data_IF_337921655437
#
_entry.id   IF_337921655437
#
_cell.length_a   1.000
_cell.length_b   1.000
_cell.length_c   1.000
_cell.angle_alpha   90.00
_cell.angle_beta   90.00
_cell.angle_gamma   90.00
#
_symmetry.space_group_name_H-M   'P 1'
#
loop_
_entity.id
_entity.type
_entity.pdbx_description
1 polymer ?
#
# COMPACT_ATOMS: atom_id res chain seq x y z
N UNK A 1 -8.55 -1.45 -26.22
CA UNK A 1 -9.06 -0.07 -27.09
C UNK A 1 -9.04 0.41 -28.04
N UNK A 2 -8.35 -0.13 -29.05
CA UNK A 2 -8.17 -0.19 -30.83
C UNK A 2 -9.36 -1.12 -31.24
N UNK A 3 -9.09 -2.35 -30.87
CA UNK A 3 -10.71 -3.49 -30.99
C UNK A 3 -11.79 -2.64 -30.63
N UNK A 4 -11.93 -1.74 -29.51
CA UNK A 4 -13.67 -0.97 -29.35
C UNK A 4 -13.43 0.28 -30.41
N UNK A 5 -12.11 0.67 -31.01
CA UNK A 5 -12.36 1.88 -31.72
C UNK A 5 -12.33 1.06 -33.16
N UNK A 6 -11.87 -0.05 -33.87
CA UNK A 6 -12.18 -0.63 -34.92
C UNK A 6 -14.06 -1.06 -34.87
N UNK A 7 -14.44 -2.11 -33.79
CA UNK A 7 -15.56 -2.13 -33.65
C UNK A 7 -16.65 -0.87 -34.14
N UNK A 8 -16.04 0.39 -33.13
CA UNK A 8 -17.03 1.19 -33.72
C UNK A 8 -17.27 1.52 -34.93
N UNK A 9 -16.27 1.85 -35.17
CA UNK A 9 -15.70 1.97 -36.78
C UNK A 9 -16.33 1.08 -37.79
N UNK A 10 -16.44 -0.10 -37.55
CA UNK A 10 -16.65 -1.13 -38.15
C UNK A 10 -18.82 -1.39 -38.38
N UNK A 11 -19.49 -0.49 -36.86
CA UNK A 11 -20.64 -0.54 -37.32
C UNK A 11 -21.11 0.83 -38.30
N UNK A 12 -22.11 -0.28 -39.62
CA UNK A 12 -22.44 0.38 -40.68
C UNK A 12 -23.16 1.12 -39.92
N UNK A 13 -23.07 2.39 -40.24
CA UNK A 13 -24.10 3.89 -40.19
C UNK A 13 -23.73 5.03 -39.20
N UNK A 14 -23.01 4.76 -38.10
CA UNK A 14 -22.68 5.72 -37.04
C UNK A 14 -21.60 6.87 -37.08
N UNK A 15 -20.79 6.18 -38.07
CA UNK A 15 -19.30 7.34 -38.48
C UNK A 15 -18.88 7.69 -39.90
N UNK A 16 -19.84 7.94 -40.84
CA UNK A 16 -19.44 8.06 -42.64
C UNK A 16 -18.23 8.97 -42.66
N UNK A 17 -17.32 8.92 -42.21
CA UNK A 17 -15.83 9.92 -42.13
C UNK A 17 -14.94 9.91 -43.23
N UNK A 18 -16.09 9.12 -44.22
CA UNK A 18 -15.10 8.90 -45.66
C UNK A 18 -13.30 8.69 -45.86
N UNK A 19 -12.95 8.34 -46.36
CA UNK A 19 -11.31 7.82 -46.80
C UNK A 19 -10.71 8.45 -45.39
N UNK A 20 -11.02 8.88 -44.66
CA UNK A 20 -10.53 9.40 -43.29
C UNK A 20 -10.37 8.46 -41.91
N UNK A 21 -10.47 7.37 -42.22
CA UNK A 21 -11.05 7.22 -40.78
C UNK A 21 -9.31 6.82 -40.28
N UNK A 22 -8.79 5.88 -41.00
CA UNK A 22 -7.42 6.17 -40.30
C UNK A 22 -6.22 7.25 -39.59
N UNK A 23 -6.57 7.95 -40.36
CA UNK A 23 -6.19 9.09 -39.53
C UNK A 23 -6.99 9.21 -38.08
N UNK A 24 -8.33 9.33 -37.92
CA UNK A 24 -9.16 9.58 -36.88
C UNK A 24 -8.38 8.40 -36.10
N UNK A 25 -8.78 7.00 -36.54
CA UNK A 25 -7.83 6.19 -35.12
C UNK A 25 -6.40 6.20 -34.75
N UNK A 26 -5.45 6.79 -35.82
CA UNK A 26 -3.94 7.37 -35.53
C UNK A 26 -4.31 8.54 -34.51
N UNK A 27 -5.57 9.43 -34.47
CA UNK A 27 -5.65 10.82 -33.37
C UNK A 27 -5.68 9.97 -32.01
N UNK A 28 -6.69 9.07 -32.22
CA UNK A 28 -7.65 8.87 -30.81
C UNK A 28 -6.58 7.80 -30.68
N UNK A 29 -5.91 7.02 -31.02
CA UNK A 29 -4.53 5.90 -30.59
C UNK A 29 -3.45 6.96 -30.32
N UNK A 30 -2.79 7.99 -30.94
CA UNK A 30 -2.02 9.26 -29.88
C UNK A 30 -2.39 9.96 -28.78
N UNK A 31 -3.72 10.16 -28.37
CA UNK A 31 -4.19 10.82 -27.14
C UNK A 31 -4.43 9.72 -26.37
N UNK A 32 -5.07 8.43 -26.67
CA UNK A 32 -5.05 7.10 -25.42
C UNK A 32 -3.43 6.65 -24.96
N UNK A 33 -2.86 6.79 -26.11
CA UNK A 33 -0.94 6.52 -25.68
C UNK A 33 -0.43 7.72 -24.83
N UNK A 34 -0.80 8.87 -25.08
CA UNK A 34 -0.04 10.18 -24.25
C UNK A 34 -1.02 9.90 -22.74
N UNK A 35 -2.34 9.61 -22.41
CA UNK A 35 -2.74 9.65 -21.52
C UNK A 35 -1.93 8.04 -20.38
N UNK A 36 -1.88 7.18 -21.16
CA UNK A 36 -1.05 5.95 -20.52
C UNK A 36 0.13 6.45 -20.55
N UNK A 37 1.00 7.21 -21.52
CA UNK A 37 2.65 7.39 -21.17
C UNK A 37 2.64 8.67 -19.60
N UNK A 38 1.20 9.04 -20.03
CA UNK A 38 1.85 10.17 -18.29
C UNK A 38 1.74 9.23 -17.23
N UNK A 39 0.14 8.44 -16.81
CA UNK A 39 0.43 7.30 -15.65
C UNK A 39 1.90 6.11 -16.12
N UNK A 40 2.17 5.83 -17.21
CA UNK A 40 3.36 4.23 -16.92
C UNK A 40 4.44 5.60 -17.03
N UNK A 41 4.97 6.06 -17.76
CA UNK A 41 6.72 6.91 -18.26
C UNK A 41 6.62 7.63 -16.89
N UNK A 42 5.70 8.53 -16.44
CA UNK A 42 5.92 9.68 -15.09
C UNK A 42 5.92 8.79 -13.99
N UNK A 43 5.79 7.69 -14.00
CA UNK A 43 5.83 6.95 -12.80
C UNK A 43 7.30 5.95 -12.92
N UNK A 44 7.86 6.13 -13.84
CA UNK A 44 9.10 5.17 -14.54
C UNK A 44 10.34 5.37 -13.32
N UNK A 45 10.65 6.29 -12.96
CA UNK A 45 11.93 7.25 -12.61
C UNK A 45 12.04 6.41 -11.37
N UNK A 46 10.16 6.48 -10.45
CA UNK A 46 10.22 6.29 -8.84
C UNK A 46 10.29 4.71 -8.84
N UNK A 47 9.53 4.31 -9.99
CA UNK A 47 9.60 2.52 -9.98
C UNK A 47 11.07 2.19 -10.00
N UNK A 48 12.06 2.69 -10.88
CA UNK A 48 13.70 2.01 -10.85
C UNK A 48 14.23 2.55 -9.32
N UNK A 49 13.88 3.43 -8.78
CA UNK A 49 14.37 3.92 -7.49
C UNK A 49 13.95 2.62 -6.36
N UNK A 50 12.78 2.33 -6.34
CA UNK A 50 12.43 1.27 -5.66
C UNK A 50 12.77 -0.12 -6.35
N UNK A 51 12.98 -0.35 -7.39
CA UNK A 51 13.46 -1.71 -7.62
C UNK A 51 14.84 -1.32 -7.33
N UNK A 52 15.33 -0.82 -7.02
CA UNK A 52 17.03 -0.76 -6.67
C UNK A 52 16.73 -0.67 -5.16
N UNK A 53 15.98 -0.37 -4.31
CA UNK A 53 15.76 -0.44 -3.17
C UNK A 53 15.43 -2.16 -2.57
N UNK A 54 14.27 -2.52 -3.80
CA UNK A 54 13.65 -3.83 -3.48
C UNK A 54 15.34 -5.01 -3.86
N UNK A 55 16.24 -4.59 -4.48
CA UNK A 55 17.31 -5.48 -5.30
C UNK A 55 17.96 -5.33 -3.85
N UNK A 56 18.67 -3.82 -3.23
CA UNK A 56 18.98 -4.40 -1.91
C UNK A 56 18.35 -5.10 -0.79
N UNK A 57 17.26 -5.00 -0.31
CA UNK A 57 16.43 -5.76 0.39
C UNK A 57 16.52 -7.21 0.10
N UNK A 58 16.38 -7.69 -0.96
CA UNK A 58 16.49 -9.15 -1.65
C UNK A 58 17.81 -9.64 -1.31
N UNK A 59 18.85 -8.78 -1.87
CA UNK A 59 20.12 -9.06 -1.41
C UNK A 59 20.46 -9.28 0.27
N UNK A 60 20.38 -8.75 0.74
CA UNK A 60 20.86 -8.78 2.23
C UNK A 60 19.93 -9.75 3.08
N UNK A 61 18.38 -10.19 2.46
CA UNK A 61 17.67 -11.06 3.19
C UNK A 61 18.01 -12.41 2.38
N UNK A 62 18.67 -12.52 1.27
CA UNK A 62 19.15 -13.87 0.84
C UNK A 62 20.44 -14.19 1.30
N UNK A 63 21.14 -13.60 1.39
CA UNK A 63 22.51 -13.42 2.42
C UNK A 63 22.08 -14.36 3.81
N UNK A 64 21.24 -13.01 4.06
CA UNK A 64 20.78 -13.49 5.63
C UNK A 64 20.39 -15.11 5.51
N UNK A 65 19.66 -15.97 4.94
CA UNK A 65 18.50 -17.12 4.82
C UNK A 65 20.26 -17.50 4.71
N UNK A 66 21.41 -17.63 3.77
CA UNK A 66 22.47 -18.62 3.34
C UNK A 66 23.31 -18.58 4.44
N UNK A 67 23.77 -17.36 5.12
CA UNK A 67 24.64 -17.66 6.27
C UNK A 67 23.97 -18.75 7.71
N UNK A 68 22.55 -18.34 7.88
CA UNK A 68 21.54 -18.86 8.73
C UNK A 68 22.29 -20.30 8.83
N UNK A 69 22.06 -20.76 7.41
CA UNK A 69 22.07 -22.13 6.80
C UNK A 69 23.46 -22.85 7.34
N UNK A 70 24.06 -21.54 6.73
CA UNK A 70 26.16 -22.55 6.52
C UNK A 70 25.94 -22.22 8.26
N UNK A 71 25.47 -21.61 9.02
CA UNK A 71 25.85 -21.67 10.12
C UNK A 71 24.79 -22.41 11.11
N UNK A 72 23.81 -23.41 10.05
CA UNK A 72 22.95 -24.65 10.94
C UNK A 72 22.42 -23.94 12.11
N UNK A 73 21.90 -22.65 11.87
CA UNK A 73 20.78 -22.01 12.67
C UNK A 73 19.70 -22.42 12.54
N UNK A 74 18.96 -22.90 13.65
CA UNK A 74 17.43 -22.86 13.73
C UNK A 74 16.83 -22.05 12.85
N UNK A 75 15.25 -22.12 11.73
CA UNK A 75 14.61 -22.04 10.81
C UNK A 75 14.12 -20.32 11.78
N UNK A 76 13.80 -18.98 11.56
CA UNK A 76 13.62 -18.18 11.65
C UNK A 76 11.75 -18.51 12.03
N UNK A 77 10.93 -17.32 12.66
CA UNK A 77 9.99 -17.90 13.39
C UNK A 77 8.79 -17.37 11.96
N UNK A 78 9.34 -16.21 11.37
CA UNK A 78 8.74 -15.84 10.16
C UNK A 78 10.37 -15.66 9.62
N UNK A 79 9.95 -16.23 8.62
CA UNK A 79 11.60 -16.27 7.15
C UNK A 79 11.75 -14.73 6.73
N UNK A 80 10.45 -13.69 6.92
CA UNK A 80 9.90 -12.34 6.22
C UNK A 80 10.47 -11.53 6.94
N UNK A 81 10.34 -11.49 8.07
CA UNK A 81 10.89 -11.04 9.41
C UNK A 81 12.13 -11.11 10.03
N UNK A 82 13.26 -10.64 9.35
CA UNK A 82 14.45 -10.23 9.96
C UNK A 82 14.77 -9.88 11.34
N UNK A 83 15.43 -10.71 12.06
CA UNK A 83 15.94 -10.07 13.50
C UNK A 83 16.80 -8.69 13.54
N UNK A 84 16.20 -8.06 14.32
CA UNK A 84 17.29 -6.95 14.47
C UNK A 84 18.38 -6.75 15.59
N UNK A 85 17.76 -7.14 16.33
CA UNK A 85 18.91 -7.47 17.50
C UNK A 85 20.22 -8.19 17.19
N UNK A 86 21.25 -7.83 17.94
CA UNK A 86 22.38 -8.74 17.67
C UNK A 86 22.98 -9.88 18.62
N UNK A 87 23.97 -10.58 18.51
CA UNK A 87 23.94 -12.10 19.03
C UNK A 87 24.61 -11.64 20.71
N UNK A 88 25.06 -10.86 20.76
CA UNK A 88 25.31 -10.03 22.38
C UNK A 88 24.67 -9.67 23.01
N UNK A 89 23.55 -8.91 22.00
CA UNK A 89 22.38 -8.35 22.96
C UNK A 89 21.42 -9.50 23.46
N UNK A 90 21.51 -10.24 22.62
CA UNK A 90 20.48 -11.99 23.28
C UNK A 90 20.92 -12.59 24.83
N UNK A 91 22.48 -12.45 24.30
CA UNK A 91 23.32 -13.24 25.56
C UNK A 91 23.41 -12.47 26.73
N UNK A 92 23.24 -11.07 26.62
CA UNK A 92 22.52 -10.55 28.14
C UNK A 92 21.17 -10.18 28.73
N UNK A 93 20.10 -10.67 27.34
CA UNK A 93 19.15 -10.58 27.60
C UNK A 93 18.52 -12.17 28.28
N UNK A 94 19.37 -12.91 28.23
CA UNK A 94 19.52 -14.53 28.44
C UNK A 94 18.51 -15.17 29.65
N UNK A 95 18.26 -14.05 30.84
CA UNK A 95 17.47 -14.23 31.77
C UNK A 95 16.14 -14.92 31.85
N UNK A 96 16.03 -14.04 30.69
CA UNK A 96 14.39 -12.93 30.77
C UNK A 96 13.42 -13.92 29.20
N UNK A 97 14.59 -14.23 28.47
CA UNK A 97 14.23 -14.49 26.64
C UNK A 97 13.81 -15.58 27.05
N UNK A 98 12.30 -16.06 26.63
CA UNK A 98 11.69 -17.21 25.63
C UNK A 98 12.92 -18.07 24.99
N UNK A 99 13.15 -19.58 25.44
CA UNK A 99 13.78 -20.67 24.55
C UNK A 99 14.00 -20.50 23.01
N UNK A 100 12.83 -19.89 22.54
CA UNK A 100 12.20 -20.06 21.20
C UNK A 100 12.98 -18.77 20.87
N UNK A 101 13.25 -17.61 20.94
CA UNK A 101 13.55 -16.44 20.50
C UNK A 101 15.31 -16.59 21.16
N UNK A 102 16.01 -17.36 21.95
CA UNK A 102 17.22 -17.21 21.80
C UNK A 102 18.43 -16.98 20.45
N UNK A 103 17.59 -17.99 19.57
CA UNK A 103 18.34 -18.15 17.96
C UNK A 103 17.91 -16.99 16.67
N UNK A 104 16.87 -15.62 17.44
CA UNK A 104 16.41 -14.40 16.46
C UNK A 104 17.28 -13.44 16.66
N UNK A 105 18.62 -13.84 16.22
CA UNK A 105 19.60 -12.61 15.80
C UNK A 105 19.90 -12.70 14.79
N UNK A 106 20.45 -11.32 14.54
CA UNK A 106 21.02 -10.67 12.72
C UNK A 106 22.54 -11.31 12.68
N UNK A 107 22.35 -12.07 11.62
CA UNK A 107 23.98 -12.50 11.43
C UNK A 107 24.38 -11.87 10.24
N UNK A 108 23.96 -10.65 10.14
CA UNK A 108 24.84 -9.14 9.05
C UNK A 108 25.50 -8.78 9.99
N UNK A 109 26.54 -8.23 9.16
CA UNK A 109 27.33 -7.16 9.56
C UNK A 109 26.41 -5.48 10.03
N UNK A 110 27.33 -5.07 11.26
CA UNK A 110 26.24 -3.49 11.72
C UNK A 110 26.16 -2.84 10.14
N UNK A 111 27.10 -2.74 9.26
CA UNK A 111 27.14 -1.75 8.52
C UNK A 111 26.11 -2.16 7.21
N UNK A 112 25.67 -3.67 7.40
CA UNK A 112 25.19 -4.27 6.33
C UNK A 112 23.29 -4.17 6.82
N UNK A 113 23.28 -4.00 8.19
CA UNK A 113 22.13 -4.00 8.82
C UNK A 113 21.61 -2.41 8.89
N UNK A 114 22.43 -1.36 9.05
CA UNK A 114 21.84 -0.09 8.52
C UNK A 114 21.53 -0.08 7.38
N UNK A 115 22.01 -0.46 6.18
CA UNK A 115 21.71 -0.38 4.85
C UNK A 115 20.53 -1.04 4.73
N UNK A 116 20.07 -2.28 5.06
CA UNK A 116 18.82 -3.00 4.86
C UNK A 116 17.60 -2.36 6.04
N UNK A 117 18.03 -1.56 6.91
CA UNK A 117 16.98 -0.85 7.74
C UNK A 117 16.38 0.70 6.62
N UNK A 118 17.77 0.89 6.10
CA UNK A 118 17.73 2.21 5.13
C UNK A 118 17.10 1.89 3.96
N UNK A 119 17.12 0.61 3.11
CA UNK A 119 16.30 0.47 2.20
C UNK A 119 14.76 0.04 2.76
N UNK A 120 14.93 -1.03 3.99
CA UNK A 120 13.74 -1.50 3.99
C UNK A 120 12.35 0.45 4.16
N UNK A 121 13.43 0.95 5.39
CA UNK A 121 12.39 2.35 5.35
C UNK A 121 12.09 3.03 4.26
N UNK A 122 13.20 3.03 3.40
CA UNK A 122 12.83 4.17 2.09
C UNK A 122 11.44 3.41 1.35
N UNK A 123 11.61 1.96 1.35
CA UNK A 123 10.94 1.23 0.09
C UNK A 123 9.83 1.23 0.98
N UNK A 124 9.07 0.95 1.97
CA UNK A 124 8.00 1.20 2.97
C UNK A 124 7.48 2.71 3.02
N UNK A 125 8.09 3.66 2.76
CA UNK A 125 7.32 4.82 2.49
C UNK A 125 6.86 5.00 1.39
N UNK A 126 7.36 4.86 0.23
CA UNK A 126 6.60 4.60 -1.18
C UNK A 126 5.74 3.71 -1.05
N UNK A 127 5.49 2.53 -0.98
CA UNK A 127 4.88 1.70 -0.73
C UNK A 127 3.79 1.22 0.92
N UNK A 128 2.48 1.69 0.85
CA UNK A 128 2.10 1.39 2.20
C UNK A 128 2.12 -0.11 2.08
N UNK A 129 1.42 -0.56 1.42
CA UNK A 129 1.53 -2.20 1.87
C UNK A 129 2.80 -3.14 2.20
N UNK A 130 3.74 -2.56 1.62
CA UNK A 130 5.27 -3.13 2.25
C UNK A 130 5.40 -3.04 3.65
N UNK A 131 5.12 -4.06 4.41
CA UNK A 131 5.59 -3.99 5.65
C UNK A 131 6.67 -4.95 6.12
N UNK A 132 8.49 -4.19 6.56
CA UNK A 132 9.18 -5.16 6.50
C UNK A 132 9.16 -6.23 8.09
N UNK A 133 8.79 -5.71 8.97
CA UNK A 133 8.99 -6.38 10.22
C UNK A 133 7.17 -6.56 10.41
N UNK A 134 7.66 -7.80 11.60
CA UNK A 134 5.98 -7.36 12.05
C UNK A 134 5.29 -6.33 13.10
N UNK A 135 4.12 -6.15 12.58
CA UNK A 135 3.37 -5.31 13.40
C UNK A 135 2.30 -5.41 14.03
N UNK A 136 1.49 -4.92 15.13
CA UNK A 136 0.44 -5.16 15.62
C UNK A 136 -0.95 -5.93 14.75
N UNK A 137 -1.11 -5.53 13.55
CA UNK A 137 -2.05 -5.16 12.53
C UNK A 137 -1.40 -6.09 11.23
N UNK A 138 -0.40 -6.67 11.48
CA UNK A 138 0.00 -7.67 10.39
C UNK A 138 1.51 -7.87 10.43
N UNK A 139 1.70 -9.00 9.47
CA UNK A 139 2.70 -10.09 9.52
C UNK A 139 3.66 -9.61 8.69
N UNK A 140 4.68 -9.32 8.45
CA UNK A 140 5.69 -8.85 7.80
C UNK A 140 5.35 -9.33 6.76
N UNK A 141 5.89 -8.12 4.96
CA UNK A 141 5.28 -8.75 4.05
C UNK A 141 6.33 -10.04 3.20
N UNK A 142 5.77 -10.58 2.60
CA UNK A 142 5.99 -12.31 1.82
C UNK A 142 7.39 -11.17 0.68
N UNK A 143 8.63 -11.76 0.83
CA UNK A 143 9.79 -11.25 -0.34
C UNK A 143 9.22 -11.48 -1.97
N UNK A 144 9.29 -12.79 -1.36
CA UNK A 144 8.71 -13.22 -3.11
C UNK A 144 7.63 -12.58 -3.93
N UNK A 145 6.73 -12.70 -3.09
CA UNK A 145 5.53 -11.35 -3.54
C UNK A 145 5.93 -10.13 -3.33
N UNK A 146 7.05 -9.27 -2.92
CA UNK A 146 7.15 -8.12 -3.32
C UNK A 146 8.14 -7.98 -4.26
N UNK A 147 9.29 -8.66 -4.48
CA UNK A 147 9.95 -9.14 -6.09
C UNK A 147 8.90 -9.43 -7.31
N UNK A 148 8.16 -9.94 -7.20
CA UNK A 148 7.32 -10.19 -8.11
C UNK A 148 6.10 -9.10 -8.15
N UNK A 149 5.74 -8.03 -7.32
CA UNK A 149 4.78 -6.79 -7.50
C UNK A 149 5.64 -6.30 -8.02
N UNK A 150 6.85 -5.68 -7.52
CA UNK A 150 8.05 -4.66 -8.62
C UNK A 150 8.67 -4.99 -9.52
N UNK A 151 8.76 -5.99 -10.05
CA UNK A 151 8.93 -6.82 -11.57
C UNK A 151 7.89 -6.49 -12.41
N UNK A 152 6.63 -6.76 -12.14
CA UNK A 152 5.47 -6.39 -12.73
C UNK A 152 5.37 -4.83 -12.97
N UNK A 153 5.49 -4.22 -12.07
CA UNK A 153 5.33 -2.81 -12.25
C UNK A 153 6.23 -2.20 -13.34
N UNK A 154 7.99 -2.78 -13.28
CA UNK A 154 8.67 -2.37 -13.90
C UNK A 154 8.11 -3.01 -15.46
N UNK A 155 7.91 -4.07 -15.65
CA UNK A 155 7.46 -4.35 -16.96
C UNK A 155 6.48 -4.01 -17.77
N UNK A 156 5.26 -3.59 -16.91
CA UNK A 156 4.35 -2.31 -17.32
C UNK A 156 5.27 -1.26 -17.47
N UNK A 157 5.88 -0.12 -16.94
CA UNK A 157 6.73 1.01 -17.40
C UNK A 157 6.98 0.66 -18.37
N UNK A 158 8.31 -0.52 -18.59
CA UNK A 158 9.03 -1.00 -20.30
C UNK A 158 8.12 -0.90 -21.24
N UNK A 159 6.96 -1.74 -20.82
CA UNK A 159 5.93 -1.81 -22.08
C UNK A 159 5.35 -0.67 -22.68
N UNK A 160 5.08 0.33 -21.45
CA UNK A 160 4.35 1.60 -22.03
C UNK A 160 5.50 2.57 -22.60
N UNK A 161 6.40 2.83 -22.37
CA UNK A 161 7.46 3.28 -23.23
C UNK A 161 7.96 2.71 -24.75
N UNK A 162 7.50 1.40 -24.75
CA UNK A 162 8.18 0.69 -26.06
C UNK A 162 6.83 0.97 -26.78
N UNK A 163 5.47 1.22 -26.19
CA UNK A 163 4.19 1.50 -26.33
C UNK A 163 4.42 2.99 -27.31
N UNK A 164 5.10 4.12 -26.20
CA UNK A 164 5.33 5.38 -27.10
C UNK A 164 6.10 4.93 -28.22
N UNK A 165 7.32 4.46 -27.84
CA UNK A 165 8.10 4.78 -28.86
C UNK A 165 7.79 4.00 -29.93
N UNK A 166 6.92 2.91 -30.18
CA UNK A 166 6.53 2.13 -31.33
C UNK A 166 5.40 3.80 -32.09
N UNK A 167 4.58 4.57 -31.08
CA UNK A 167 3.39 4.70 -30.99
C UNK A 167 4.18 6.35 -32.42
N UNK A 168 4.92 6.94 -31.65
CA UNK A 168 5.81 8.45 -32.04
C UNK A 168 6.85 7.92 -33.31
N UNK A 169 7.27 6.96 -32.81
CA UNK A 169 8.47 6.61 -33.40
C UNK A 169 8.19 5.97 -35.42
N UNK A 170 7.29 5.55 -35.01
CA UNK A 170 6.59 4.95 -36.78
C UNK A 170 5.13 5.45 -37.08
N UNK A 171 5.62 5.53 -38.24
CA UNK A 171 4.72 6.38 -39.05
C UNK A 171 3.18 5.75 -39.22
N UNK A 172 2.20 6.24 -38.95
CA UNK A 172 0.82 5.33 -38.71
C UNK A 172 0.74 4.01 -40.41
N UNK A 173 1.14 4.66 -41.45
CA UNK A 173 0.74 4.32 -41.87
C UNK A 173 1.52 2.64 -42.35
N UNK A 174 2.88 2.59 -41.52
CA UNK A 174 3.76 1.47 -41.72
C UNK A 174 3.88 0.72 -40.28
N UNK A 175 2.70 1.75 -39.40
CA UNK A 175 3.09 0.57 -38.33
C UNK A 175 2.31 -0.78 -37.99
N UNK A 176 2.57 -2.14 -37.42
CA UNK A 176 1.86 -3.07 -37.47
C UNK A 176 0.71 -3.19 -36.46
N UNK A 177 -0.12 -3.19 -36.71
CA UNK A 177 -1.62 -2.85 -35.75
C UNK A 177 -1.17 -3.73 -34.75
N UNK A 178 -1.05 -5.21 -34.99
CA UNK A 178 -0.79 -6.67 -34.35
C UNK A 178 0.21 -6.41 -32.93
N UNK A 179 1.74 -5.30 -33.26
CA UNK A 179 2.65 -5.03 -32.49
C UNK A 179 2.33 -4.56 -31.41
N UNK A 180 1.57 -3.09 -31.80
CA UNK A 180 0.98 -2.05 -30.94
C UNK A 180 -0.49 -2.67 -29.62
N UNK A 181 -0.97 -3.65 -30.20
CA UNK A 181 -2.15 -3.99 -29.53
C UNK A 181 -1.56 -5.08 -28.55
N UNK A 182 -0.46 -6.05 -28.99
CA UNK A 182 0.15 -7.08 -28.19
C UNK A 182 0.45 -6.24 -27.31
N UNK A 183 1.53 -5.09 -27.33
CA UNK A 183 2.67 -4.59 -26.21
C UNK A 183 1.36 -4.08 -25.14
N UNK A 184 0.46 -3.40 -25.62
CA UNK A 184 -0.66 -2.53 -24.74
C UNK A 184 -1.48 -3.67 -23.78
N UNK A 185 -1.88 -4.83 -24.65
CA UNK A 185 -2.71 -6.20 -23.81
C UNK A 185 -1.84 -6.45 -22.72
N UNK A 186 0.03 -6.77 -22.96
CA UNK A 186 0.66 -7.50 -21.91
C UNK A 186 0.75 -6.46 -21.11
N UNK A 187 0.44 -5.11 -21.28
CA UNK A 187 1.27 -3.82 -20.35
C UNK A 187 -0.24 -3.80 -19.20
N UNK A 188 -1.38 -3.63 -19.45
CA UNK A 188 -2.31 -3.79 -19.29
C UNK A 188 -2.62 -5.12 -18.28
N UNK A 189 -2.19 -6.37 -18.13
CA UNK A 189 -2.31 -7.64 -17.73
C UNK A 189 -1.56 -7.41 -16.49
N UNK A 190 0.64 -6.72 -16.71
CA UNK A 190 0.73 -6.60 -15.76
C UNK A 190 0.32 -5.62 -14.70
N UNK A 191 -0.01 -4.92 -15.06
CA UNK A 191 -0.43 -4.20 -14.20
C UNK A 191 -1.57 -4.11 -13.52
N UNK A 192 -2.64 -4.69 -13.67
CA UNK A 192 -3.91 -5.88 -12.91
C UNK A 192 -3.55 -6.44 -12.07
N UNK A 193 -2.28 -7.39 -13.00
CA UNK A 193 -1.92 -8.70 -11.64
C UNK A 193 -0.50 -7.93 -11.19
N UNK A 194 -0.13 -7.31 -11.15
CA UNK A 194 0.85 -6.53 -9.91
C UNK A 194 -0.44 -5.76 -8.89
N UNK A 195 -1.69 -5.08 -9.44
CA UNK A 195 -2.62 -4.55 -8.36
C UNK A 195 -3.42 -5.64 -7.41
N UNK A 196 -3.64 -6.82 -8.26
CA UNK A 196 -4.01 -7.91 -7.67
C UNK A 196 -3.07 -8.89 -6.52
N UNK A 197 -1.60 -8.93 -6.97
CA UNK A 197 -0.88 -9.29 -5.98
C UNK A 197 -0.71 -8.42 -4.69
N UNK A 198 -0.65 -7.16 -5.02
CA UNK A 198 -0.58 -5.99 -3.83
C UNK A 198 -1.85 -6.27 -3.04
N UNK A 199 -3.06 -6.52 -3.35
CA UNK A 199 -4.30 -6.60 -2.50
C UNK A 199 -4.37 -8.00 -1.80
N UNK A 200 -3.82 -9.24 -2.80
CA UNK A 200 -3.99 -10.81 -2.23
C UNK A 200 -2.48 -10.58 -0.94
N UNK A 201 -1.67 -10.06 -1.15
CA UNK A 201 -0.45 -9.44 -0.27
C UNK A 201 -0.76 -8.67 1.33
N UNK A 202 -1.26 -8.03 0.90
CA UNK A 202 -1.99 -7.17 2.34
C UNK A 202 -3.40 -7.97 2.75
N UNK A 203 -3.87 -8.46 2.42
CA UNK A 203 -5.13 -9.74 2.64
C UNK A 203 -4.59 -10.86 3.47
N UNK A 204 -3.25 -11.35 2.92
CA UNK A 204 -2.80 -12.29 3.30
C UNK A 204 -1.23 -12.38 4.55
N UNK A 205 -1.10 -11.15 4.61
CA UNK A 205 -0.26 -10.17 5.82
C UNK A 205 -1.01 -9.57 6.75
N UNK A 206 -2.22 -9.40 6.72
CA UNK A 206 -3.13 -9.07 7.96
C UNK A 206 -3.60 -10.02 9.14
N UNK A 207 -3.52 -9.56 10.18
CA UNK A 207 -3.94 -9.88 11.77
C UNK A 207 -5.63 -9.72 11.52
N UNK A 208 -6.23 -10.71 10.90
CA UNK A 208 -7.96 -10.26 10.84
C UNK A 208 -8.63 -10.30 12.35
N UNK A 209 -8.05 -11.06 13.53
CA UNK A 209 -8.84 -11.33 14.49
C UNK A 209 -8.34 -9.89 15.32
N UNK A 210 -7.03 -9.54 14.84
CA UNK A 210 -6.71 -8.48 16.03
C UNK A 210 -7.17 -7.18 15.36
N UNK A 211 -7.07 -6.91 14.10
CA UNK A 211 -7.98 -5.65 13.65
C UNK A 211 -9.35 -5.95 14.18
N UNK A 212 -10.31 -6.91 13.84
CA UNK A 212 -11.17 -7.30 14.30
C UNK A 212 -11.50 -6.47 16.09
N UNK A 213 -10.82 -6.59 16.62
CA UNK A 213 -10.73 -6.83 18.80
C UNK A 213 -10.47 -5.16 18.62
N UNK A 214 -9.34 -4.69 17.56
CA UNK A 214 -8.96 -2.76 17.59
C UNK A 214 -10.33 -1.95 16.82
N UNK A 215 -11.21 -3.11 16.41
CA UNK A 215 -12.34 -1.50 15.10
C UNK A 215 -13.46 -2.17 16.41
N UNK A 216 -13.65 -3.03 17.16
CA UNK A 216 -14.51 -3.03 18.60
C UNK A 216 -14.61 -2.23 19.42
N UNK A 217 -13.15 -2.17 19.81
CA UNK A 217 -12.67 -1.28 20.80
C UNK A 217 -13.02 0.39 21.10
N UNK A 218 -12.67 0.32 19.00
CA UNK A 218 -12.41 1.63 18.84
C UNK A 218 -14.13 2.31 18.46
N UNK A 219 -15.12 1.18 18.31
CA UNK A 219 -16.59 1.74 18.17
C UNK A 219 -17.02 1.48 19.50
N UNK A 220 -16.67 0.85 20.21
CA UNK A 220 -17.03 1.12 21.57
C UNK A 220 -16.72 2.74 22.31
N UNK A 221 -15.44 2.68 22.37
CA UNK A 221 -14.70 3.54 22.56
C UNK A 221 -15.89 5.23 22.17
N UNK A 222 -15.96 5.14 20.69
CA UNK A 222 -16.91 5.95 20.45
C UNK A 222 -18.67 6.23 20.82
N UNK A 223 -19.02 4.61 20.92
CA UNK A 223 -20.19 4.83 21.83
C UNK A 223 -20.22 5.58 23.04
N UNK A 224 -19.20 4.84 24.06
CA UNK A 224 -19.03 5.70 25.30
C UNK A 224 -19.04 7.52 25.57
N UNK A 225 -17.97 7.98 24.50
CA UNK A 225 -18.39 9.19 24.50
C UNK A 225 -19.27 10.09 23.91
N UNK A 226 -20.46 9.42 22.90
CA UNK A 226 -21.59 9.61 22.73
C UNK A 226 -22.27 9.84 24.20
N UNK A 227 -22.23 8.65 25.02
CA UNK A 227 -23.13 8.50 25.63
C UNK A 227 -22.78 9.53 26.43
N UNK A 228 -21.51 9.79 27.37
CA UNK A 228 -21.31 10.41 27.98
C UNK A 228 -21.68 11.76 27.81
N UNK A 229 -21.32 12.67 26.68
CA UNK A 229 -21.81 13.79 26.00
C UNK A 229 -23.27 13.64 26.25
N UNK A 230 -24.01 12.88 25.96
CA UNK A 230 -25.88 13.01 26.07
C UNK A 230 -26.39 12.89 27.47
N UNK A 231 -25.27 12.68 28.43
CA UNK A 231 -25.48 12.82 29.86
C UNK A 231 -24.78 13.97 30.36
N UNK A 232 -23.82 14.53 30.05
CA UNK A 232 -23.24 15.81 30.46
C UNK A 232 -24.56 17.27 30.00
N UNK A 233 -24.54 16.78 28.86
CA UNK A 233 -26.12 17.63 28.37
C UNK A 233 -27.41 17.25 29.44
N UNK A 234 -28.01 16.12 29.34
CA UNK A 234 -28.87 15.86 30.16
C UNK A 234 -28.78 16.97 31.84
N UNK A 235 -27.27 16.69 32.55
CA UNK A 235 -27.36 17.49 33.57
C UNK A 235 -27.20 18.66 33.66
N UNK A 236 -26.62 19.51 32.37
CA UNK A 236 -26.55 20.74 32.52
C UNK A 236 -27.98 21.36 32.12
N UNK A 237 -29.04 20.35 31.72
CA UNK A 237 -30.51 21.08 31.59
C UNK A 237 -31.24 20.95 33.07
N UNK A 238 -30.58 20.00 33.42
CA UNK A 238 -31.12 20.21 34.91
C UNK A 238 -30.62 20.99 36.31
N UNK A 239 -29.54 21.15 35.34
CA UNK A 239 -29.09 22.10 36.66
C UNK A 239 -29.48 23.63 36.22
N UNK A 240 -29.71 23.93 34.75
CA UNK A 240 -30.78 25.08 34.10
C UNK A 240 -31.90 25.46 35.01
N UNK A 241 -32.93 24.07 35.01
CA UNK A 241 -34.15 24.24 35.25
C UNK A 241 -34.32 24.00 36.71
N UNK A 242 -33.44 23.83 37.99
CA UNK A 242 -33.01 23.95 39.20
C UNK A 242 -32.73 25.44 39.34
N UNK A 243 -31.95 26.14 39.10
CA UNK A 243 -31.24 27.22 39.29
C UNK A 243 -32.74 28.31 39.37
N UNK A 244 -33.48 28.68 38.47
CA UNK A 244 -34.83 29.44 38.89
C UNK A 244 -35.46 29.64 40.39
N UNK A 245 -35.71 28.09 40.54
CA UNK A 245 -36.59 27.91 41.69
C UNK A 245 -35.94 28.11 42.85
N UNK A 246 -34.33 28.03 43.25
CA UNK A 246 -34.11 27.72 43.96
C UNK A 246 -33.58 29.64 44.35
N UNK A 247 -33.73 30.51 43.49
CA UNK A 247 -33.97 32.14 43.13
C UNK A 247 -34.96 32.96 43.84
N UNK A 248 -36.13 31.55 43.59
CA UNK A 248 -37.92 32.43 44.10
C UNK A 248 -37.98 32.09 46.03
N UNK A 249 -37.30 31.25 46.56
CA UNK A 249 -37.50 30.97 47.52
C UNK A 249 -36.64 31.55 48.97
N UNK A 250 -35.60 32.77 48.17
CA UNK A 250 -35.09 33.46 49.33
C UNK A 250 -35.61 34.62 49.48
N UNK A 251 -36.96 35.00 49.70
CA UNK A 251 -37.42 36.66 49.70
C UNK A 251 -37.54 36.55 51.15
N UNK A 252 -37.15 37.06 51.76
CA UNK A 252 -37.36 37.34 53.03
C UNK A 252 -38.63 38.17 53.19
N UNK A 253 -39.93 37.91 53.90
CA UNK A 253 -41.00 38.79 54.22
C UNK A 253 -40.92 39.80 54.95
N UNK A 254 -40.89 41.25 54.77
CA UNK A 254 -40.41 42.27 56.00
C UNK A 254 -42.16 42.15 56.79
N UNK A 255 -41.58 42.51 58.25
CA UNK A 255 -41.73 42.07 59.34
C UNK A 255 -42.36 43.41 59.51
N UNK A 256 -43.78 43.14 59.83
CA UNK A 256 -44.74 44.74 60.49
C UNK A 256 -44.78 44.35 61.39
N UNK A 257 -44.29 45.27 62.36
CA UNK A 257 -44.71 45.57 63.61
C UNK A 257 -45.00 46.44 63.93
N UNK A 258 -46.36 46.34 64.71
CA UNK A 258 -47.10 47.03 65.66
C UNK A 258 -47.24 46.29 66.84
#
# INVERSE_FOLDING_TARGET
>A
MAFLCITLTKLPGWINVGGRQLYIINVIDNVLVALFAIMGDGLAPFRAIDTYHMCFIAHYTFQTWKVRRKRQLPDLKDKNDLPTRREIDVDVEFGDTPKDEEYEFTVLNRLQQQKLVHHQTKLSKSHTFYKPHETLTHHAFPLRMLIAIVVLLDCHSLLQIALGACTWGISYHHRPFALTTVILCCSITCNITGGVLIMVGDRRTRKKDVVERLFREQLTKEAMKKVCKKKQKRQQKIEEEDEPRLSVSTRPQPYDGT
#
